data_IF_674044062920
#
_entry.id   IF_674044062920
#
_cell.length_a   1.000
_cell.length_b   1.000
_cell.length_c   1.000
_cell.angle_alpha   90.00
_cell.angle_beta   90.00
_cell.angle_gamma   90.00
#
_symmetry.space_group_name_H-M   'P 1'
#
loop_
_entity.id
_entity.type
_entity.pdbx_description
1 polymer ?
#
# COMPACT_ATOMS: atom_id res chain seq x y z
N UNK A 1 36.57 17.63 -20.23
CA UNK A 1 37.76 17.42 -19.90
C UNK A 1 39.13 16.36 -19.44
N UNK A 2 39.94 16.30 -20.51
CA UNK A 2 40.42 14.93 -20.34
C UNK A 2 41.29 14.62 -19.28
N UNK A 3 40.89 13.81 -18.55
CA UNK A 3 42.05 13.16 -17.09
C UNK A 3 42.82 12.22 -17.54
N UNK A 4 44.24 12.09 -17.98
CA UNK A 4 45.18 11.67 -18.65
C UNK A 4 45.37 11.30 -17.15
N UNK A 5 45.05 9.85 -16.76
CA UNK A 5 45.80 9.18 -15.30
C UNK A 5 47.33 8.83 -15.74
N UNK A 6 48.50 8.86 -15.69
CA UNK A 6 48.89 8.09 -15.69
C UNK A 6 49.88 6.60 -14.86
N UNK A 7 49.67 6.13 -15.28
CA UNK A 7 49.35 4.47 -14.70
C UNK A 7 50.71 4.64 -14.32
N UNK A 8 51.39 3.65 -13.35
CA UNK A 8 52.76 2.98 -13.08
C UNK A 8 53.31 2.62 -14.20
N UNK A 9 54.58 2.72 -14.64
CA UNK A 9 55.48 1.85 -15.36
C UNK A 9 55.82 1.20 -15.26
N UNK A 10 55.01 -0.04 -15.65
CA UNK A 10 55.50 -2.18 -15.26
C UNK A 10 54.91 -2.41 -16.57
N UNK A 11 56.16 -2.68 -17.73
CA UNK A 11 56.59 -3.22 -18.48
C UNK A 11 55.26 -4.09 -18.77
N UNK A 12 55.04 -4.24 -20.17
CA UNK A 12 54.75 -5.95 -20.49
C UNK A 12 53.17 -6.04 -20.22
N UNK A 13 52.77 -5.64 -20.78
CA UNK A 13 50.92 -6.40 -21.19
C UNK A 13 50.82 -5.37 -22.42
N UNK A 14 50.10 -6.42 -23.31
CA UNK A 14 48.79 -6.03 -24.41
C UNK A 14 47.93 -5.18 -23.65
N UNK A 15 47.66 -4.50 -23.08
CA UNK A 15 46.27 -3.99 -22.43
C UNK A 15 45.86 -2.99 -23.47
N UNK A 16 45.09 -3.34 -24.61
CA UNK A 16 44.20 -2.91 -24.93
C UNK A 16 43.20 -1.70 -24.38
N UNK A 17 43.67 -0.52 -24.36
CA UNK A 17 43.15 0.38 -23.39
C UNK A 17 42.04 0.88 -23.59
N UNK A 18 41.16 0.07 -23.36
CA UNK A 18 39.14 0.42 -22.97
C UNK A 18 39.64 1.81 -22.46
N UNK A 19 39.68 3.00 -22.89
CA UNK A 19 39.58 4.32 -22.56
C UNK A 19 37.72 4.12 -22.54
N UNK A 20 37.33 3.66 -21.26
CA UNK A 20 36.02 4.26 -20.60
C UNK A 20 35.96 5.52 -20.80
N UNK A 21 35.72 6.28 -21.77
CA UNK A 21 35.20 7.51 -22.52
C UNK A 21 33.53 7.39 -22.03
N UNK A 22 33.42 7.42 -20.48
CA UNK A 22 31.97 7.38 -19.67
C UNK A 22 31.74 8.63 -20.37
N UNK A 23 30.91 8.74 -21.54
CA UNK A 23 30.24 9.87 -22.66
C UNK A 23 29.78 10.84 -21.44
N UNK A 24 30.18 12.12 -21.02
CA UNK A 24 28.91 13.24 -20.93
C UNK A 24 28.05 13.28 -21.05
N UNK A 25 28.47 13.08 -22.32
CA UNK A 25 27.16 13.22 -23.97
C UNK A 25 25.60 12.45 -23.70
N UNK A 26 26.22 11.36 -22.70
CA UNK A 26 24.84 10.43 -22.63
C UNK A 26 24.11 10.95 -21.45
N UNK A 27 24.54 11.46 -20.47
CA UNK A 27 23.62 11.88 -19.50
C UNK A 27 22.81 13.62 -19.68
N UNK A 28 22.59 14.08 -20.79
CA UNK A 28 21.66 15.32 -21.17
C UNK A 28 21.10 14.47 -22.04
N UNK A 29 21.14 13.57 -22.34
CA UNK A 29 19.70 12.75 -23.25
C UNK A 29 19.02 12.10 -22.24
N UNK A 30 19.62 11.69 -21.43
CA UNK A 30 18.71 10.69 -20.62
C UNK A 30 17.68 11.45 -19.31
N UNK A 31 18.56 12.24 -19.06
CA UNK A 31 17.87 13.37 -17.85
C UNK A 31 16.41 13.88 -18.18
N UNK A 32 16.02 14.28 -19.24
CA UNK A 32 14.60 15.10 -19.27
C UNK A 32 14.11 13.39 -19.48
N UNK A 33 14.07 12.12 -20.16
CA UNK A 33 12.98 10.86 -20.34
C UNK A 33 12.93 10.57 -19.19
N UNK A 34 14.20 10.50 -17.95
CA UNK A 34 14.03 10.46 -16.56
C UNK A 34 12.83 11.40 -15.74
N UNK A 35 13.08 12.97 -16.44
CA UNK A 35 12.00 13.45 -15.93
C UNK A 35 10.69 13.69 -15.73
N UNK A 36 10.44 13.02 -17.28
CA UNK A 36 8.92 12.79 -18.36
C UNK A 36 8.61 11.44 -17.47
N UNK A 37 9.16 10.64 -17.49
CA UNK A 37 9.21 9.25 -16.55
C UNK A 37 8.33 9.33 -14.83
N UNK A 38 9.13 10.24 -14.35
CA UNK A 38 9.00 10.51 -13.02
C UNK A 38 7.54 11.26 -12.75
N UNK A 39 7.30 12.06 -13.73
CA UNK A 39 5.87 12.93 -13.75
C UNK A 39 4.57 11.64 -14.05
N UNK A 40 4.49 10.53 -14.44
CA UNK A 40 3.73 9.77 -14.83
C UNK A 40 3.67 8.41 -13.63
N UNK A 41 5.14 8.01 -13.21
CA UNK A 41 4.70 7.79 -12.19
C UNK A 41 3.94 8.24 -10.76
N UNK A 42 5.02 9.75 -10.42
CA UNK A 42 3.98 10.07 -9.02
C UNK A 42 2.60 10.60 -9.43
N UNK A 43 2.28 11.17 -11.30
CA UNK A 43 0.73 10.82 -11.14
C UNK A 43 -0.45 9.69 -10.87
N UNK A 44 0.68 8.34 -10.96
CA UNK A 44 0.28 7.22 -10.49
C UNK A 44 -0.21 6.92 -9.38
N UNK A 45 0.80 6.94 -8.87
CA UNK A 45 0.91 6.97 -7.11
C UNK A 45 -0.40 7.55 -6.34
N UNK A 46 -0.18 9.05 -6.88
CA UNK A 46 -1.71 9.84 -6.49
C UNK A 46 -3.01 9.29 -6.74
N UNK A 47 -2.89 8.73 -8.24
CA UNK A 47 -4.50 8.52 -8.54
C UNK A 47 -4.19 7.05 -7.75
N UNK A 48 -3.32 6.03 -7.96
CA UNK A 48 -3.38 4.88 -6.76
C UNK A 48 -3.64 5.15 -5.23
N UNK A 49 -3.02 6.20 -4.60
CA UNK A 49 -3.48 6.59 -3.16
C UNK A 49 -4.94 6.75 -3.15
N UNK A 50 -5.57 8.09 -3.65
CA UNK A 50 -6.44 8.38 -3.87
C UNK A 50 -7.96 6.81 -4.18
N UNK A 51 -7.44 6.43 -4.56
CA UNK A 51 -8.46 5.12 -5.23
C UNK A 51 -8.25 4.38 -4.08
N UNK A 52 -7.30 3.71 -3.18
CA UNK A 52 -7.20 3.37 -1.57
C UNK A 52 -7.84 3.57 -0.55
N UNK A 53 -7.58 4.66 -0.48
CA UNK A 53 -8.96 5.96 0.10
C UNK A 53 -10.22 5.44 0.12
N UNK A 54 -10.46 6.34 -1.41
CA UNK A 54 -12.00 5.58 -1.71
C UNK A 54 -12.41 3.94 -1.58
N UNK A 55 -11.68 3.50 -1.78
CA UNK A 55 -12.19 1.62 -1.76
C UNK A 55 -11.74 1.35 0.19
N UNK A 56 -11.05 1.89 0.82
CA UNK A 56 -11.27 1.84 2.50
C UNK A 56 -12.15 2.32 3.14
N UNK A 57 -13.03 3.58 2.19
CA UNK A 57 -14.16 4.41 3.29
C UNK A 57 -15.39 3.45 2.40
N UNK A 58 -15.36 2.82 1.03
CA UNK A 58 -16.24 2.11 0.77
C UNK A 58 -16.63 0.77 1.71
N UNK A 59 -15.16 0.16 2.11
CA UNK A 59 -15.59 -1.00 2.79
C UNK A 59 -16.02 -0.81 4.58
N UNK A 60 -15.25 0.13 5.08
CA UNK A 60 -15.88 0.81 6.02
C UNK A 60 -17.29 0.86 6.25
N UNK A 61 -18.30 1.52 4.91
CA UNK A 61 -19.17 1.85 4.77
C UNK A 61 -19.81 0.22 4.73
N UNK A 62 -19.47 -0.39 3.97
CA UNK A 62 -20.21 -1.81 3.64
C UNK A 62 -20.11 -2.31 4.86
N UNK A 63 -19.19 -2.90 5.60
CA UNK A 63 -19.15 -3.12 6.93
C UNK A 63 -19.82 -2.88 8.10
N UNK A 64 -20.20 -1.31 8.43
CA UNK A 64 -20.72 -0.69 9.19
C UNK A 64 -22.28 -1.21 8.80
N UNK A 65 -22.85 -1.18 7.60
CA UNK A 65 -24.10 -1.70 7.08
C UNK A 65 -24.15 -3.10 7.68
N UNK A 66 -23.43 -3.91 7.26
CA UNK A 66 -23.58 -5.74 8.00
C UNK A 66 -23.59 -5.80 9.34
N UNK A 67 -22.48 -4.70 9.81
CA UNK A 67 -22.64 -4.93 11.40
C UNK A 67 -24.09 -4.34 11.91
N UNK A 68 -24.28 -3.30 11.76
CA UNK A 68 -25.42 -2.61 11.84
C UNK A 68 -26.78 -3.83 11.94
N UNK A 69 -26.78 -4.25 10.74
CA UNK A 69 -28.05 -5.23 10.27
C UNK A 69 -28.05 -6.29 10.72
N UNK A 70 -26.29 -7.31 11.26
CA UNK A 70 -26.00 -8.07 12.63
C UNK A 70 -26.40 -7.71 13.88
N UNK A 71 -26.25 -6.45 14.34
CA UNK A 71 -26.47 -5.96 15.95
C UNK A 71 -28.09 -5.98 15.71
N UNK A 72 -29.03 -5.24 15.17
CA UNK A 72 -30.48 -4.86 15.17
C UNK A 72 -30.92 -6.30 15.06
N UNK A 73 -30.54 -7.51 14.20
CA UNK A 73 -31.01 -8.79 14.59
C UNK A 73 -30.88 -9.42 16.46
N UNK A 74 -29.92 -8.86 16.33
CA UNK A 74 -29.62 -9.39 18.06
C UNK A 74 -30.12 -8.76 19.03
N UNK A 75 -30.42 -7.59 18.69
CA UNK A 75 -30.71 -6.59 19.24
C UNK A 75 -32.96 -6.96 19.46
N UNK A 76 -32.70 -7.33 18.55
CA UNK A 76 -34.44 -7.95 18.42
C UNK A 76 -34.74 -9.29 19.02
N UNK A 77 -33.20 -10.02 18.80
CA UNK A 77 -33.75 -11.66 19.82
C UNK A 77 -33.65 -11.32 21.23
N UNK A 78 -32.90 -10.09 21.36
CA UNK A 78 -32.94 -9.76 22.83
C UNK A 78 -34.11 -9.71 23.83
N UNK A 79 -34.62 -8.40 22.91
CA UNK A 79 -36.06 -7.67 23.11
C UNK A 79 -37.24 -8.94 23.12
N UNK A 80 -37.25 -9.92 22.73
CA UNK A 80 -38.02 -10.74 22.26
C UNK A 80 -39.24 -10.26 21.46
N UNK A 81 -39.07 -9.33 20.35
CA UNK A 81 -39.73 -8.54 19.70
C UNK A 81 -40.19 -9.05 18.79
N UNK A 82 -41.63 -9.08 18.60
CA UNK A 82 -42.49 -10.41 17.41
C UNK A 82 -42.10 -9.77 16.35
N UNK A 83 -41.88 -10.41 15.20
CA UNK A 83 -41.61 -10.50 13.89
C UNK A 83 -43.05 -9.89 13.17
N UNK A 84 -43.79 -9.33 13.55
CA UNK A 84 -44.95 -9.22 13.02
C UNK A 84 -44.79 -7.36 12.62
N UNK A 85 -43.90 -7.19 12.59
CA UNK A 85 -43.34 -5.24 11.94
C UNK A 85 -42.53 -6.03 10.62
N UNK A 86 -43.62 -5.59 9.13
CA UNK A 86 -42.58 -5.64 8.20
C UNK A 86 -40.75 -5.19 7.84
N UNK A 87 -40.16 -4.34 8.90
CA UNK A 87 -39.47 -4.21 8.93
C UNK A 87 -38.04 -5.10 9.71
N UNK A 88 -38.88 -5.59 10.25
CA UNK A 88 -38.41 -6.67 11.28
C UNK A 88 -37.95 -7.76 10.49
N UNK A 89 -39.08 -8.50 9.88
CA UNK A 89 -38.92 -9.53 8.58
C UNK A 89 -37.99 -9.19 7.31
N UNK A 90 -37.51 -7.91 6.76
CA UNK A 90 -36.61 -7.26 6.22
C UNK A 90 -35.31 -7.59 6.52
N UNK A 91 -35.29 -7.51 7.67
CA UNK A 91 -33.74 -7.00 8.69
C UNK A 91 -33.31 -8.87 8.62
N UNK A 92 -34.55 -9.84 9.20
CA UNK A 92 -33.87 -10.98 9.24
C UNK A 92 -33.88 -11.78 8.00
N UNK A 93 -34.08 -11.75 6.98
CA UNK A 93 -34.43 -12.22 5.47
C UNK A 93 -33.16 -12.01 5.10
N UNK A 94 -32.63 -9.97 5.41
CA UNK A 94 -31.00 -9.98 4.90
C UNK A 94 -29.94 -10.53 5.44
N UNK A 95 -30.35 -10.50 6.76
CA UNK A 95 -29.83 -11.35 7.87
C UNK A 95 -29.42 -12.86 7.79
N UNK A 96 -30.14 -13.33 7.47
CA UNK A 96 -30.37 -15.08 7.03
C UNK A 96 -29.00 -15.48 6.23
N UNK A 97 -29.66 -14.57 5.24
CA UNK A 97 -28.24 -14.46 3.70
C UNK A 97 -26.61 -14.82 4.20
N UNK A 98 -26.68 -13.87 5.35
CA UNK A 98 -25.21 -13.12 5.79
C UNK A 98 -24.72 -14.53 6.88
N UNK A 99 -25.81 -14.80 7.38
CA UNK A 99 -25.43 -15.76 8.25
C UNK A 99 -25.32 -17.47 7.66
N UNK A 100 -26.13 -17.78 7.04
CA UNK A 100 -26.55 -18.76 6.00
C UNK A 100 -24.94 -19.84 5.95
N UNK A 101 -23.85 -18.70 5.83
CA UNK A 101 -22.59 -20.15 5.56
C UNK A 101 -21.61 -20.76 6.59
N UNK A 102 -22.67 -19.91 8.34
CA UNK A 102 -22.26 -20.34 9.73
C UNK A 102 -23.31 -21.03 10.13
N UNK A 103 -23.94 -21.33 9.54
CA UNK A 103 -25.34 -22.38 10.15
C UNK A 103 -24.95 -23.55 10.53
N UNK A 104 -23.93 -24.22 9.42
CA UNK A 104 -23.26 -25.68 9.92
C UNK A 104 -22.46 -25.43 11.15
N UNK A 105 -21.82 -24.66 11.76
CA UNK A 105 -21.32 -24.24 13.20
C UNK A 105 -22.07 -24.08 14.29
N UNK A 106 -23.71 -24.21 14.42
CA UNK A 106 -24.73 -24.64 15.37
C UNK A 106 -24.73 -25.93 15.44
N UNK A 107 -24.82 -26.58 16.99
CA UNK A 107 -24.90 -27.61 17.65
C UNK A 107 -26.19 -28.22 16.82
N UNK A 108 -26.60 -29.13 16.56
CA UNK A 108 -27.94 -29.56 15.81
C UNK A 108 -29.05 -29.50 16.50
N UNK A 109 -28.87 -28.74 18.22
CA UNK A 109 -30.97 -28.72 18.24
C UNK A 109 -30.79 -27.00 18.39
N UNK A 110 -30.96 -26.47 16.99
CA UNK A 110 -31.81 -25.43 16.64
C UNK A 110 -32.20 -24.92 18.04
N UNK A 111 -31.71 -23.66 18.73
CA UNK A 111 -32.24 -23.08 19.90
C UNK A 111 -33.81 -21.69 19.54
N UNK A 112 -34.06 -21.60 17.99
CA UNK A 112 -34.78 -21.23 17.58
C UNK A 112 -36.04 -21.17 18.25
N UNK A 113 -36.39 -22.34 19.38
CA UNK A 113 -37.35 -21.84 20.31
C UNK A 113 -37.53 -21.60 21.78
N UNK A 114 -35.58 -21.67 22.17
CA UNK A 114 -35.48 -21.09 23.44
C UNK A 114 -35.70 -19.76 23.82
N UNK A 115 -35.58 -18.76 22.78
CA UNK A 115 -34.52 -17.33 22.81
C UNK A 115 -33.27 -17.43 22.96
N UNK A 116 -32.62 -18.39 22.62
CA UNK A 116 -31.06 -18.15 23.32
C UNK A 116 -30.49 -17.37 21.88
N UNK A 117 -29.68 -17.04 22.00
CA UNK A 117 -28.79 -16.03 20.81
C UNK A 117 -28.33 -17.23 19.68
N UNK A 118 -28.48 -17.10 18.78
CA UNK A 118 -27.90 -17.97 17.49
C UNK A 118 -26.75 -17.48 17.59
N UNK A 119 -26.21 -18.97 17.94
CA UNK A 119 -24.33 -19.04 17.89
C UNK A 119 -23.65 -18.54 16.75
N UNK A 120 -24.53 -18.73 15.47
CA UNK A 120 -23.83 -18.63 14.18
C UNK A 120 -24.60 -17.09 14.29
N UNK A 121 -24.96 -16.15 14.20
CA UNK A 121 -24.93 -14.87 14.10
C UNK A 121 -23.98 -13.89 14.97
N UNK A 122 -23.27 -14.29 16.21
CA UNK A 122 -22.46 -14.47 16.61
C UNK A 122 -20.66 -14.49 15.99
N UNK A 123 -21.13 -15.60 16.21
CA UNK A 123 -19.77 -16.36 14.58
C UNK A 123 -19.61 -15.26 13.36
N UNK A 124 -20.87 -14.90 13.24
CA UNK A 124 -21.44 -14.08 11.37
C UNK A 124 -20.63 -12.49 11.91
N UNK A 125 -20.34 -11.93 12.92
CA UNK A 125 -20.36 -10.72 13.24
C UNK A 125 -18.51 -10.53 13.99
N UNK A 126 -18.70 -11.63 14.70
CA UNK A 126 -17.00 -12.02 14.99
C UNK A 126 -15.97 -11.71 13.52
N UNK A 127 -16.73 -13.06 12.16
CA UNK A 127 -15.55 -13.24 11.04
C UNK A 127 -16.27 -11.79 10.45
N UNK A 128 -17.20 -11.20 10.04
CA UNK A 128 -17.58 -9.78 9.42
C UNK A 128 -16.64 -9.03 10.37
N UNK A 129 -16.48 -8.69 11.37
CA UNK A 129 -15.67 -7.37 12.07
C UNK A 129 -13.86 -8.03 11.62
N UNK A 130 -13.49 -9.11 11.89
CA UNK A 130 -11.96 -9.07 11.32
C UNK A 130 -12.22 -9.38 10.22
N UNK A 131 -12.68 -9.66 9.06
CA UNK A 131 -12.62 -9.19 7.73
C UNK A 131 -12.25 -7.69 7.42
N UNK A 132 -13.28 -6.83 8.29
CA UNK A 132 -13.29 -5.47 8.03
C UNK A 132 -12.50 -5.11 8.11
N UNK A 133 -11.94 -5.02 9.65
CA UNK A 133 -10.28 -4.77 10.19
C UNK A 133 -8.93 -5.48 9.57
N UNK A 134 -9.34 -6.81 8.53
CA UNK A 134 -8.18 -7.37 8.15
C UNK A 134 -7.62 -6.28 6.54
N UNK A 135 -9.25 -6.07 6.54
CA UNK A 135 -9.42 -4.99 4.76
C UNK A 135 -8.40 -3.38 5.00
N UNK A 136 -8.70 -2.99 6.10
CA UNK A 136 -8.26 -1.46 6.03
C UNK A 136 -7.39 -1.66 6.94
N UNK A 137 -6.37 -2.66 7.66
CA UNK A 137 -5.23 -3.01 7.85
C UNK A 137 -4.37 -3.00 6.53
N UNK A 138 -4.77 -3.64 5.73
CA UNK A 138 -4.18 -3.67 4.70
C UNK A 138 -4.50 -2.63 3.33
N UNK A 139 -4.98 -2.07 3.43
CA UNK A 139 -5.36 -0.86 2.78
C UNK A 139 -4.46 0.31 3.77
N UNK A 140 -4.45 0.13 4.70
CA UNK A 140 -3.36 1.08 5.51
C UNK A 140 -1.74 0.92 5.20
N UNK A 141 -1.32 -0.49 5.26
CA UNK A 141 0.12 -0.80 4.94
C UNK A 141 0.35 -0.41 3.91
N UNK A 142 -0.62 -1.03 2.43
CA UNK A 142 -0.34 -0.40 1.00
C UNK A 142 -0.26 1.16 0.91
N UNK A 143 -1.25 1.88 1.72
CA UNK A 143 -0.70 2.94 1.92
C UNK A 143 0.75 3.81 2.61
N UNK A 144 1.32 3.51 3.49
CA UNK A 144 2.26 3.19 3.94
C UNK A 144 3.43 2.65 2.52
N UNK A 145 3.54 2.10 2.08
CA UNK A 145 4.58 1.32 1.07
C UNK A 145 4.66 2.08 -0.28
N UNK A 146 3.37 2.71 -0.39
CA UNK A 146 3.27 4.04 -1.75
C UNK A 146 3.80 5.36 -1.00
N UNK A 147 4.15 5.93 0.08
CA UNK A 147 4.61 6.77 0.60
C UNK A 147 5.67 6.46 0.91
N UNK A 148 6.39 5.63 0.98
CA UNK A 148 7.58 4.94 1.32
C UNK A 148 8.13 5.27 -0.01
N UNK A 149 7.42 4.74 -1.39
CA UNK A 149 8.41 4.36 -2.20
C UNK A 149 8.21 5.67 -2.73
N UNK A 150 7.49 7.19 -2.48
CA UNK A 150 7.30 8.20 -3.12
C UNK A 150 8.56 8.47 -2.59
N UNK A 151 8.83 8.93 -0.76
CA UNK A 151 9.53 9.17 0.28
C UNK A 151 11.30 8.57 -0.75
N UNK A 152 11.30 7.37 -1.00
CA UNK A 152 12.72 7.04 -1.42
C UNK A 152 12.85 7.61 -3.19
N UNK A 153 12.15 7.65 -4.09
CA UNK A 153 11.80 8.28 -5.07
C UNK A 153 12.27 10.07 -5.02
N UNK A 154 12.01 10.36 -3.89
CA UNK A 154 12.42 12.10 -3.54
C UNK A 154 13.59 12.39 -2.77
N UNK A 155 14.08 11.24 -3.00
CA UNK A 155 16.04 11.31 -1.78
C UNK A 155 16.62 11.83 -2.88
N UNK A 156 16.98 13.48 -2.71
CA UNK A 156 17.84 13.86 -3.76
C UNK A 156 19.19 13.19 -3.91
N UNK A 157 19.61 13.41 -5.30
CA UNK A 157 20.79 12.45 -5.48
C UNK A 157 22.27 13.64 -5.53
N UNK A 158 21.81 13.71 -4.36
CA UNK A 158 23.32 14.36 -3.33
C UNK A 158 24.42 13.58 -3.92
N UNK A 159 24.62 12.82 -4.75
CA UNK A 159 26.15 13.24 -5.17
C UNK A 159 27.13 14.31 -4.74
N UNK A 160 27.39 13.89 -3.67
CA UNK A 160 28.65 15.51 -3.34
C UNK A 160 29.03 15.72 -4.40
N UNK A 161 29.04 17.08 -5.11
CA UNK A 161 29.42 17.88 -6.01
C UNK A 161 31.11 17.25 -5.64
N UNK A 162 31.82 16.78 -7.20
CA UNK A 162 33.35 16.39 -6.41
C UNK A 162 33.97 17.28 -6.57
N UNK A 163 34.48 17.48 -5.09
CA UNK A 163 34.60 18.85 -4.57
C UNK A 163 36.08 19.45 -5.49
N UNK A 164 35.40 20.70 -5.35
CA UNK A 164 35.95 21.22 -6.59
C UNK A 164 37.56 21.18 -6.45
N UNK A 165 38.31 20.54 -7.48
CA UNK A 165 40.23 20.07 -7.14
C UNK A 165 40.57 20.79 -6.63
N UNK A 166 41.19 21.27 -5.88
CA UNK A 166 42.03 21.83 -5.42
C UNK A 166 42.57 22.83 -5.99
N UNK A 167 42.66 24.75 -5.92
CA UNK A 167 43.33 24.87 -7.53
C UNK A 167 44.39 24.78 -7.49
N UNK A 168 45.17 24.03 -8.48
CA UNK A 168 45.92 23.79 -8.76
C UNK A 168 46.84 24.77 -8.60
N UNK A 169 47.88 24.36 -7.53
CA UNK A 169 48.69 25.58 -6.71
C UNK A 169 50.11 26.10 -7.89
N UNK A 170 49.47 27.62 -8.42
CA UNK A 170 50.26 27.79 -9.16
C UNK A 170 51.64 28.17 -8.76
N UNK A 171 52.65 26.92 -9.47
CA UNK A 171 53.86 27.09 -9.30
C UNK A 171 54.46 28.61 -9.47
N UNK A 172 54.24 28.98 -8.63
CA UNK A 172 55.15 30.31 -8.55
C UNK A 172 57.42 29.94 -9.08
N UNK A 173 57.59 29.73 -10.05
CA UNK A 173 58.65 29.30 -10.36
C UNK A 173 59.43 30.94 -9.97
N UNK A 174 60.07 31.09 -8.79
CA UNK A 174 60.67 31.34 -8.36
C UNK A 174 62.17 32.18 -9.26
N UNK A 175 62.65 32.78 -10.15
CA UNK A 175 63.87 33.04 -10.66
C UNK A 175 64.66 32.65 -9.94
#
# INVERSE_FOLDING_TARGET
MNVTMNGPKGAGDRGEGLTFEISMRSWSEWAPKLMESSKDVLAAAFKVRYLAGRLAWLVLLAGLIVEGLLAARLWAQLTRQSLETWLMRSVFSATDFLISPFQDLEPSQSIRMTGVLEFATLVAMEVYLVAILGGLLFFFILSKLVNLAIFLAKLPSERPAPASAPPAAEVQRVA
#
